data_IF_358089908173
#
_entry.id   IF_358089908173
#
_cell.length_a   1.000
_cell.length_b   1.000
_cell.length_c   1.000
_cell.angle_alpha   90.00
_cell.angle_beta   90.00
_cell.angle_gamma   90.00
#
_symmetry.space_group_name_H-M   'P 1'
#
loop_
_entity.id
_entity.type
_entity.pdbx_description
1 polymer ?
#
# COMPACT_ATOMS: atom_id res chain seq x y z
N UNK A 1 -24.91 -18.12 -1.60
CA UNK A 1 -24.79 -16.87 -1.80
C UNK A 1 -24.01 -16.05 -0.54
N UNK A 2 -22.92 -16.43 -0.70
CA UNK A 2 -21.95 -15.85 0.60
C UNK A 2 -21.11 -14.64 -0.55
N UNK A 3 -21.57 -13.30 -0.85
CA UNK A 3 -20.67 -11.94 -0.43
C UNK A 3 -20.00 -12.39 0.17
N UNK A 4 -18.39 -12.57 -0.31
CA UNK A 4 -17.21 -12.38 1.13
C UNK A 4 -17.21 -10.96 1.60
N UNK A 5 -17.20 -11.00 2.56
CA UNK A 5 -17.33 -9.88 3.29
C UNK A 5 -15.73 -8.90 2.92
N UNK A 6 -16.35 -7.84 2.24
CA UNK A 6 -15.25 -6.97 2.49
C UNK A 6 -14.64 -6.48 3.39
N UNK A 7 -13.73 -7.49 4.20
CA UNK A 7 -12.94 -6.52 5.25
C UNK A 7 -12.23 -5.79 5.36
N UNK A 8 -11.88 -4.56 6.07
CA UNK A 8 -11.05 -3.56 5.64
C UNK A 8 -10.04 -4.08 6.86
N UNK A 9 -9.07 -4.25 5.86
CA UNK A 9 -7.64 -4.76 6.73
C UNK A 9 -6.66 -3.79 7.67
N UNK A 10 -6.23 -3.60 8.24
CA UNK A 10 -5.06 -2.37 8.88
C UNK A 10 -4.01 -2.46 8.50
N UNK A 11 -3.61 -1.56 8.25
CA UNK A 11 -2.04 -1.78 7.69
C UNK A 11 -0.82 -2.25 8.61
N UNK A 12 -1.14 -2.48 9.62
CA UNK A 12 -0.60 -3.46 10.49
C UNK A 12 -0.97 -4.62 10.09
N UNK A 13 -1.91 -5.42 9.38
CA UNK A 13 -2.47 -6.77 9.40
C UNK A 13 -2.02 -6.60 8.02
N UNK A 14 -1.60 -5.77 6.94
CA UNK A 14 -0.81 -6.01 5.56
C UNK A 14 0.60 -6.24 6.00
N UNK A 15 1.06 -5.65 6.66
CA UNK A 15 2.48 -5.61 7.18
C UNK A 15 2.89 -7.12 7.78
N UNK A 16 2.28 -7.88 8.53
CA UNK A 16 1.83 -8.97 8.82
C UNK A 16 1.41 -10.19 7.99
N UNK A 17 0.81 -10.01 6.91
CA UNK A 17 0.59 -11.01 6.10
C UNK A 17 1.24 -11.00 4.69
N UNK A 18 2.13 -9.79 4.22
CA UNK A 18 3.06 -9.96 3.20
C UNK A 18 4.49 -9.74 4.09
N UNK A 19 4.36 -9.99 5.58
CA UNK A 19 5.94 -9.91 6.19
C UNK A 19 6.99 -9.01 5.78
N UNK A 20 6.22 -7.57 5.56
CA UNK A 20 6.60 -6.17 5.21
C UNK A 20 6.79 -5.60 6.59
N UNK A 21 7.99 -4.39 6.02
CA UNK A 21 8.34 -3.75 7.54
C UNK A 21 6.94 -2.84 7.58
N UNK A 22 6.02 -2.16 7.92
CA UNK A 22 4.76 -0.95 8.34
C UNK A 22 5.61 0.50 8.89
N UNK A 23 5.56 1.12 8.04
CA UNK A 23 6.29 2.96 8.56
C UNK A 23 4.53 3.40 8.11
N UNK A 24 4.79 4.54 9.10
CA UNK A 24 3.47 5.33 9.14
C UNK A 24 2.63 4.93 10.37
N UNK A 25 0.86 4.80 9.95
CA UNK A 25 0.26 4.96 10.94
C UNK A 25 -0.54 3.40 10.76
N UNK A 26 -0.32 2.58 11.48
CA UNK A 26 -1.26 1.01 11.83
C UNK A 26 -2.67 0.82 11.28
N UNK A 27 -3.15 2.38 12.19
CA UNK A 27 -4.93 2.49 11.94
C UNK A 27 -5.54 2.48 10.80
N UNK A 28 -4.40 3.09 9.98
CA UNK A 28 -4.96 2.89 8.62
C UNK A 28 -6.20 1.87 8.00
N UNK A 29 -7.09 1.90 7.75
CA UNK A 29 -7.75 0.47 6.78
C UNK A 29 -7.83 0.87 5.61
N UNK A 30 -7.86 -0.09 5.20
CA UNK A 30 -8.26 0.04 3.07
C UNK A 30 -9.41 -1.22 2.91
N UNK A 31 -10.03 -1.11 1.77
CA UNK A 31 -11.39 -1.95 1.78
C UNK A 31 -11.27 -2.54 0.29
N UNK A 32 -10.16 -1.85 -0.55
CA UNK A 32 -9.69 -2.83 -1.60
C UNK A 32 -8.47 -2.07 -1.84
N UNK A 33 -7.90 -3.12 -3.04
CA UNK A 33 -6.43 -2.94 -3.67
C UNK A 33 -6.55 -1.94 -5.30
N UNK A 34 -6.41 -1.08 -5.72
CA UNK A 34 -6.05 -0.28 -6.42
C UNK A 34 -4.56 0.22 -6.72
N UNK A 35 -4.38 0.13 -8.65
CA UNK A 35 -3.19 0.60 -8.92
C UNK A 35 -3.24 1.72 -8.38
N UNK A 36 -1.94 2.60 -8.51
CA UNK A 36 -1.60 3.48 -7.79
C UNK A 36 -2.27 5.02 -8.65
N UNK A 37 -2.03 4.59 -9.90
CA UNK A 37 -2.79 5.41 -10.75
C UNK A 37 -4.50 5.80 -10.87
N UNK A 38 -5.14 5.04 -10.14
CA UNK A 38 -6.79 5.10 -9.81
C UNK A 38 -6.95 4.81 -8.05
N UNK A 39 -5.77 4.74 -7.26
CA UNK A 39 -5.46 4.57 -5.87
C UNK A 39 -6.58 5.57 -5.22
N UNK A 40 -7.02 5.59 -4.49
CA UNK A 40 -8.42 7.04 -3.90
C UNK A 40 -8.13 6.79 -2.41
N UNK A 41 -8.47 7.53 -1.30
CA UNK A 41 -8.51 6.93 0.14
C UNK A 41 -9.66 6.17 0.49
N UNK A 42 -8.98 5.05 1.48
CA UNK A 42 -9.08 3.70 1.52
C UNK A 42 -8.61 2.67 0.66
N UNK A 43 -8.17 2.68 -0.29
CA UNK A 43 -7.37 1.95 -0.94
C UNK A 43 -5.59 1.61 -0.72
N UNK A 44 -4.99 0.38 -0.63
CA UNK A 44 -3.98 -0.42 -0.75
C UNK A 44 -3.37 -0.18 -2.70
N UNK A 45 -2.67 0.21 -2.80
CA UNK A 45 -1.57 0.39 -3.82
C UNK A 45 -0.36 -0.03 -3.63
N UNK A 46 0.51 -0.67 -4.61
CA UNK A 46 1.50 -1.20 -5.08
C UNK A 46 2.10 -0.36 -5.30
N UNK A 47 3.94 -0.29 -5.23
CA UNK A 47 4.93 -0.15 -6.44
C UNK A 47 5.55 -0.79 -6.79
N UNK A 48 5.21 -1.56 -8.01
CA UNK A 48 5.94 -2.90 -8.58
C UNK A 48 7.06 -2.62 -9.23
N UNK A 49 6.67 -1.22 -9.87
CA UNK A 49 8.92 -0.61 -10.62
C UNK A 49 8.80 1.10 -10.25
N UNK A 50 10.22 1.44 -10.35
CA UNK A 50 10.54 2.56 -10.44
C UNK A 50 9.82 4.09 -11.28
N UNK A 51 9.04 3.36 -12.56
CA UNK A 51 9.06 3.69 -13.69
C UNK A 51 7.34 4.74 -12.82
N UNK A 52 6.77 4.16 -12.07
CA UNK A 52 5.53 4.46 -10.94
C UNK A 52 5.76 4.98 -10.07
N UNK A 53 7.00 5.83 -9.85
CA UNK A 53 7.03 6.46 -8.74
C UNK A 53 6.52 8.05 -8.94
N UNK A 54 6.63 8.69 -10.19
CA UNK A 54 6.30 9.94 -10.25
C UNK A 54 4.19 9.66 -10.32
N UNK A 55 3.89 8.60 -10.38
CA UNK A 55 2.57 8.20 -9.85
C UNK A 55 2.27 7.85 -8.10
N UNK A 56 3.12 7.42 -7.60
CA UNK A 56 3.49 7.30 -5.96
C UNK A 56 3.27 8.79 -5.29
N UNK A 57 3.98 9.87 -6.28
CA UNK A 57 3.99 11.12 -5.91
C UNK A 57 2.61 11.83 -5.90
N UNK A 58 1.72 11.26 -6.86
CA UNK A 58 -0.32 11.78 -6.97
C UNK A 58 -1.13 11.06 -6.12
N UNK A 59 -0.71 10.02 -5.78
CA UNK A 59 -1.60 8.56 -5.79
C UNK A 59 -2.51 9.00 -4.18
N UNK A 60 -3.27 9.02 -4.18
CA UNK A 60 -4.35 9.06 -2.89
C UNK A 60 -4.06 8.08 -1.79
N UNK A 61 -3.82 6.90 -2.34
CA UNK A 61 -3.72 5.67 -1.96
C UNK A 61 -3.61 6.31 -0.45
N UNK A 62 -4.66 5.59 0.75
CA UNK A 62 -4.18 5.26 2.00
C UNK A 62 -3.11 4.49 2.62
N UNK A 63 -2.85 3.09 2.37
CA UNK A 63 -1.37 2.22 2.20
C UNK A 63 -0.69 1.98 1.09
N UNK A 64 0.48 2.06 0.65
CA UNK A 64 0.89 1.89 -0.17
C UNK A 64 2.28 0.62 -0.19
N UNK A 65 2.34 -0.66 -0.74
CA UNK A 65 3.60 -1.19 -0.67
C UNK A 65 4.71 -0.74 -1.40
N UNK A 66 5.79 -0.90 -1.07
CA UNK A 66 6.99 -0.40 -1.50
C UNK A 66 8.15 -1.64 -1.39
N UNK A 67 9.31 -1.36 -2.30
CA UNK A 67 10.69 -1.84 -1.68
C UNK A 67 11.39 -0.77 -0.90
N UNK A 68 12.08 -1.64 0.08
CA UNK A 68 12.77 -0.66 0.95
C UNK A 68 13.78 0.60 0.56
N UNK A 69 14.24 0.31 -1.21
CA UNK A 69 15.13 0.66 -2.07
C UNK A 69 13.92 2.17 -2.19
N UNK A 70 12.78 2.13 -2.04
CA UNK A 70 12.01 3.35 -2.49
C UNK A 70 11.26 3.73 -1.25
N UNK A 71 11.90 3.68 0.09
CA UNK A 71 11.67 4.43 1.15
C UNK A 71 11.87 5.55 1.15
N UNK A 72 12.73 5.48 0.88
CA UNK A 72 13.47 6.98 0.81
C UNK A 72 12.57 8.30 0.46
N UNK A 73 11.78 7.95 -0.86
CA UNK A 73 11.43 8.87 -1.32
C UNK A 73 10.32 9.55 -0.43
N UNK A 74 10.62 10.12 0.01
CA UNK A 74 9.83 11.47 1.13
C UNK A 74 8.15 11.93 0.83
N UNK A 75 7.88 11.70 -0.41
CA UNK A 75 6.59 11.87 -1.12
C UNK A 75 5.79 11.23 -1.71
N UNK A 76 4.29 11.37 -1.24
CA UNK A 76 3.71 9.90 -1.44
C UNK A 76 2.50 10.33 -0.20
N UNK A 77 2.25 8.48 -0.32
CA UNK A 77 1.25 8.35 0.86
C UNK A 77 2.23 8.34 2.32
N UNK A 78 1.23 8.54 3.40
CA UNK A 78 2.36 8.37 4.59
C UNK A 78 2.19 7.09 4.97
N UNK A 79 1.11 5.83 4.89
CA UNK A 79 1.22 5.04 5.32
C UNK A 79 1.92 4.09 4.56
N UNK A 80 2.69 3.41 4.81
CA UNK A 80 3.90 2.51 3.78
C UNK A 80 4.57 1.08 4.27
N UNK A 81 4.21 0.16 3.37
CA UNK A 81 4.41 -1.08 4.06
C UNK A 81 5.90 -1.97 3.02
N UNK A 82 7.11 -1.81 3.78
CA UNK A 82 7.91 -2.29 2.94
C UNK A 82 7.98 -3.83 2.85
N UNK A 83 7.82 -4.09 1.66
CA UNK A 83 8.54 -5.72 1.34
C UNK A 83 9.24 -5.79 0.10
N UNK A 84 9.97 -7.08 0.70
CA UNK A 84 10.66 -7.34 -0.48
C UNK A 84 10.49 -7.30 -1.83
N UNK A 85 9.08 -7.91 -2.17
CA UNK A 85 8.75 -8.24 -3.47
C UNK A 85 7.62 -7.28 -3.75
N UNK A 86 6.90 -6.70 -3.83
CA UNK A 86 5.50 -6.16 -3.91
C UNK A 86 4.17 -6.53 -5.17
N UNK A 87 4.91 -7.42 -5.80
CA UNK A 87 4.86 -8.15 -6.73
C UNK A 87 3.51 -9.52 -6.02
N UNK A 88 4.62 -10.16 -5.02
CA UNK A 88 4.77 -11.41 -4.72
C UNK A 88 4.07 -11.34 -2.99
N UNK A 89 4.02 -10.12 -2.70
CA UNK A 89 2.86 -9.96 -1.62
C UNK A 89 0.99 -9.78 -1.64
#
# INVERSE_FOLDING_TARGET
MAAPAAHALSASEIAALTGGRLVGSPDVRVTRVAPLERAEPGDLAFLASPRYLSYLQRSAASVVLVREEFLAEAAGPAVRVVVPDPHAA
#
